data_IF_995399572584
#
_entry.id   IF_995399572584
#
_cell.length_a   1.000
_cell.length_b   1.000
_cell.length_c   1.000
_cell.angle_alpha   90.00
_cell.angle_beta   90.00
_cell.angle_gamma   90.00
#
_symmetry.space_group_name_H-M   'P 1'
#
loop_
_entity.id
_entity.type
_entity.pdbx_description
1 polymer ?
#
# COMPACT_ATOMS: atom_id res chain seq x y z
N UNK A 1 -13.30 17.41 8.05
CA UNK A 1 -12.18 18.31 7.36
C UNK A 1 -11.79 17.27 6.41
N UNK A 2 -11.80 17.92 5.13
CA UNK A 2 -10.82 17.18 3.96
C UNK A 2 -9.56 17.45 3.20
N UNK A 3 -8.89 16.85 3.62
CA UNK A 3 -7.87 16.80 3.12
C UNK A 3 -7.43 17.13 1.55
N UNK A 4 -6.57 17.89 0.71
CA UNK A 4 -6.36 18.09 -0.49
C UNK A 4 -5.74 16.79 -1.25
N UNK A 5 -6.01 16.40 -2.64
CA UNK A 5 -5.61 15.31 -3.13
C UNK A 5 -4.52 14.80 -3.02
N UNK A 6 -3.99 13.66 -3.64
CA UNK A 6 -3.17 13.05 -3.89
C UNK A 6 -1.71 13.70 -4.74
N UNK A 7 -0.51 13.89 -4.35
CA UNK A 7 0.51 14.42 -4.96
C UNK A 7 1.12 13.51 -5.92
N UNK A 8 1.09 14.56 -7.18
CA UNK A 8 1.52 14.16 -8.51
C UNK A 8 2.54 13.94 -8.65
N UNK A 9 2.95 13.01 -9.71
CA UNK A 9 4.61 12.74 -9.89
C UNK A 9 5.51 14.06 -10.53
N UNK A 10 4.76 15.30 -11.23
CA UNK A 10 5.19 16.74 -11.03
C UNK A 10 5.90 16.99 -9.29
N UNK A 11 4.84 16.86 -8.42
CA UNK A 11 4.68 17.87 -6.85
C UNK A 11 5.90 16.36 -6.64
N UNK A 12 6.19 15.11 -6.30
CA UNK A 12 7.41 14.89 -5.75
C UNK A 12 8.58 14.81 -6.58
N UNK A 13 8.40 15.15 -7.68
CA UNK A 13 9.67 15.80 -8.82
C UNK A 13 10.21 17.30 -8.19
N UNK A 14 9.30 18.24 -7.76
CA UNK A 14 9.44 18.86 -7.52
C UNK A 14 10.05 19.27 -5.79
N UNK A 15 9.36 18.24 -4.85
CA UNK A 15 9.64 18.10 -3.60
C UNK A 15 11.02 17.34 -3.39
N UNK A 16 11.81 16.51 -3.79
CA UNK A 16 12.95 15.26 -4.25
C UNK A 16 14.12 16.78 -4.81
N UNK A 17 13.62 17.84 -5.67
CA UNK A 17 14.52 18.62 -6.09
C UNK A 17 15.21 19.50 -5.51
N UNK A 18 13.78 19.89 -4.77
CA UNK A 18 14.43 21.00 -3.70
C UNK A 18 14.85 20.12 -2.00
N UNK A 19 14.55 19.16 -1.74
CA UNK A 19 15.62 18.16 -0.58
C UNK A 19 17.19 18.42 -0.88
N UNK A 20 18.29 19.08 0.00
CA UNK A 20 19.85 18.70 0.28
C UNK A 20 19.91 17.41 0.16
N UNK A 21 21.13 17.27 -0.60
CA UNK A 21 21.66 16.19 -0.88
C UNK A 21 21.85 15.30 -0.15
N UNK A 22 22.06 15.63 1.40
CA UNK A 22 22.01 14.25 2.19
C UNK A 22 20.74 13.45 2.43
N UNK A 23 19.56 14.28 1.98
CA UNK A 23 17.82 13.83 2.36
C UNK A 23 17.91 12.54 1.10
N UNK A 24 18.52 13.16 0.08
CA UNK A 24 18.39 12.89 -0.79
C UNK A 24 18.99 11.17 -1.09
N UNK A 25 20.24 11.29 -0.46
CA UNK A 25 20.99 10.22 0.02
C UNK A 25 20.10 9.18 1.11
N UNK A 26 20.12 10.03 2.09
CA UNK A 26 18.85 9.18 3.16
C UNK A 26 18.19 8.13 2.54
N UNK A 27 17.32 8.98 1.89
CA UNK A 27 16.21 8.21 0.55
C UNK A 27 16.77 7.09 -0.28
N UNK A 28 17.69 7.17 -0.77
CA UNK A 28 18.57 6.22 -1.45
C UNK A 28 18.73 5.06 -1.03
N UNK A 29 19.56 5.35 0.20
CA UNK A 29 19.70 4.17 1.63
C UNK A 29 18.06 3.10 1.69
N UNK A 30 17.63 4.77 2.23
CA UNK A 30 15.95 3.83 2.81
C UNK A 30 15.30 2.75 1.56
N UNK A 31 15.55 3.53 0.13
CA UNK A 31 14.82 2.96 -0.59
C UNK A 31 16.04 2.31 -1.94
N UNK A 32 16.43 0.98 -1.58
CA UNK A 32 17.15 1.01 -2.40
C UNK A 32 17.52 0.44 -3.88
N UNK A 33 15.57 0.35 -4.09
CA UNK A 33 15.11 -0.21 -5.31
C UNK A 33 15.03 1.36 -6.48
N UNK A 34 15.37 2.54 -5.58
CA UNK A 34 15.45 3.64 -5.92
C UNK A 34 16.92 4.05 -6.97
N UNK A 35 17.93 3.22 -6.49
CA UNK A 35 19.55 3.27 -6.66
C UNK A 35 19.87 2.80 -7.87
N UNK A 36 19.32 1.82 -8.05
CA UNK A 36 19.99 0.72 -9.35
C UNK A 36 18.64 0.56 -10.30
N UNK A 37 18.95 0.85 -11.64
CA UNK A 37 19.89 2.13 -11.97
C UNK A 37 19.93 3.27 -12.02
N UNK A 38 20.90 4.26 -11.72
CA UNK A 38 20.81 5.42 -11.73
C UNK A 38 20.16 6.40 -12.79
N UNK A 39 18.95 7.18 -12.07
CA UNK A 39 17.93 8.54 -12.37
C UNK A 39 18.93 9.10 -13.08
N UNK A 40 19.02 9.54 -14.16
CA UNK A 40 19.34 10.53 -14.66
C UNK A 40 18.72 11.88 -14.62
N UNK A 41 17.75 12.28 -13.52
CA UNK A 41 16.99 13.44 -13.36
C UNK A 41 16.22 12.92 -12.22
N UNK A 42 15.93 14.22 -11.26
CA UNK A 42 14.56 13.82 -10.15
C UNK A 42 13.77 13.57 -10.96
N UNK A 43 12.97 14.10 -12.17
CA UNK A 43 11.51 13.25 -12.18
C UNK A 43 12.02 12.35 -12.69
N UNK A 44 12.85 11.30 -13.34
CA UNK A 44 12.91 10.17 -13.16
C UNK A 44 13.23 9.23 -12.30
N UNK A 45 13.70 10.10 -11.11
CA UNK A 45 13.93 9.29 -9.79
C UNK A 45 12.30 9.16 -9.05
N UNK A 46 11.59 10.44 -9.06
CA UNK A 46 10.21 10.62 -8.91
C UNK A 46 9.08 9.89 -9.82
N UNK A 47 9.72 9.69 -10.63
CA UNK A 47 9.00 8.67 -11.61
C UNK A 47 8.74 7.58 -11.14
N UNK A 48 10.20 6.84 -10.83
CA UNK A 48 10.47 5.36 -10.35
C UNK A 48 10.29 5.31 -8.57
N UNK A 49 9.96 6.21 -7.78
CA UNK A 49 9.76 6.36 -6.61
C UNK A 49 7.78 6.17 -6.67
N UNK A 50 7.42 6.61 -7.09
CA UNK A 50 6.04 6.85 -7.62
C UNK A 50 5.52 5.46 -8.35
N UNK A 51 6.30 4.59 -8.73
CA UNK A 51 6.03 3.19 -9.18
C UNK A 51 5.53 2.16 -8.17
N UNK A 52 4.26 1.62 -8.98
CA UNK A 52 3.58 0.60 -8.09
C UNK A 52 4.28 -0.28 -7.08
N UNK A 53 5.62 -1.06 -7.59
CA UNK A 53 5.73 -2.17 -7.84
C UNK A 53 6.93 -1.08 -6.22
N UNK A 54 7.44 -0.29 -6.06
CA UNK A 54 8.58 0.44 -5.73
C UNK A 54 7.71 1.13 -4.27
N UNK A 55 6.66 1.47 -4.38
CA UNK A 55 5.67 2.18 -3.29
C UNK A 55 5.37 0.84 -2.46
N UNK A 56 4.91 0.10 -3.10
CA UNK A 56 4.82 -1.76 -2.24
C UNK A 56 5.80 -2.39 -1.54
N UNK A 57 7.18 -2.17 -2.10
CA UNK A 57 8.40 -2.66 -1.64
C UNK A 57 8.70 -1.73 -0.62
N UNK A 58 8.65 -0.68 -0.27
CA UNK A 58 8.56 0.38 0.25
C UNK A 58 7.80 0.19 1.75
N UNK A 59 6.03 0.01 1.54
CA UNK A 59 5.28 -0.74 2.15
C UNK A 59 5.66 -1.69 3.21
N UNK A 60 6.15 -2.68 2.53
CA UNK A 60 6.64 -4.14 2.92
C UNK A 60 7.37 -3.88 3.74
N UNK A 61 8.45 -2.98 4.52
CA UNK A 61 9.20 -2.56 5.46
C UNK A 61 8.78 -1.94 6.47
N UNK A 62 7.18 -1.65 6.52
CA UNK A 62 6.88 -0.85 7.76
C UNK A 62 5.92 -1.80 8.38
N UNK A 63 5.90 -1.40 9.93
CA UNK A 63 5.31 -1.54 10.81
C UNK A 63 3.63 -1.26 11.08
N UNK A 64 3.05 -2.11 11.44
CA UNK A 64 1.86 -1.74 11.65
C UNK A 64 1.11 -0.53 12.05
N UNK A 65 1.77 0.30 13.09
CA UNK A 65 1.56 1.82 13.14
C UNK A 65 1.72 2.52 12.05
N UNK A 66 2.71 2.70 11.66
CA UNK A 66 3.21 3.13 10.52
C UNK A 66 2.79 2.82 9.05
N UNK A 67 1.97 1.57 9.08
CA UNK A 67 1.44 1.11 7.99
C UNK A 67 -0.43 2.10 8.02
N UNK A 68 -0.76 1.57 9.36
CA UNK A 68 -2.05 2.26 9.63
C UNK A 68 -2.15 4.03 9.31
N UNK A 69 -0.79 4.35 10.08
CA UNK A 69 -1.14 6.12 9.09
C UNK A 69 -0.74 6.02 7.73
N UNK A 70 -0.21 5.31 6.89
CA UNK A 70 -0.15 5.78 5.56
C UNK A 70 -1.51 5.81 4.80
N UNK A 71 -2.57 4.47 5.48
CA UNK A 71 -3.85 4.35 5.14
C UNK A 71 -4.40 5.44 5.48
N UNK A 72 -4.47 5.71 6.86
CA UNK A 72 -5.24 6.97 7.46
C UNK A 72 -5.09 8.34 6.26
N UNK A 73 -3.58 8.89 5.99
CA UNK A 73 -3.64 9.64 5.42
C UNK A 73 -4.26 10.00 3.49
N UNK A 74 -4.54 8.12 3.53
CA UNK A 74 -5.14 8.14 2.09
C UNK A 74 -6.63 7.86 2.41
N UNK A 75 -7.13 7.63 3.51
CA UNK A 75 -8.24 7.70 3.71
C UNK A 75 -9.27 9.03 4.06
N UNK A 76 -8.12 10.04 4.40
CA UNK A 76 -8.58 10.87 4.72
C UNK A 76 -8.40 12.18 4.21
N UNK A 77 -7.81 11.83 2.92
CA UNK A 77 -7.35 12.47 1.57
C UNK A 77 -8.96 12.73 1.20
N UNK A 78 -9.20 13.66 0.30
CA UNK A 78 -10.32 14.09 -0.49
C UNK A 78 -10.27 13.81 -2.11
N UNK A 79 -10.93 13.62 -3.07
CA UNK A 79 -10.97 14.04 -4.19
C UNK A 79 -11.34 15.27 -4.59
N UNK A 80 -10.48 15.90 -5.33
CA UNK A 80 -11.10 17.20 -5.96
C UNK A 80 -12.10 17.63 -6.99
N UNK A 81 -13.02 17.99 -7.19
CA UNK A 81 -14.17 18.51 -8.10
C UNK A 81 -12.45 18.93 -9.62
N UNK A 82 -13.21 18.29 -10.28
CA UNK A 82 -12.22 18.11 -12.01
C UNK A 82 -11.43 19.44 -11.78
N UNK A 83 -10.39 19.64 -12.07
CA UNK A 83 -10.03 21.12 -12.74
C UNK A 83 -10.22 21.10 -14.59
N UNK A 84 -10.81 21.56 -14.73
CA UNK A 84 -11.35 21.91 -16.20
C UNK A 84 -10.10 22.34 -16.80
N UNK A 85 -8.95 21.92 -17.10
CA UNK A 85 -7.89 22.43 -18.67
C UNK A 85 -8.45 23.97 -18.98
N UNK A 86 -7.48 24.86 -18.24
CA UNK A 86 -6.27 26.08 -18.59
C UNK A 86 -5.37 26.53 -18.41
N UNK A 87 -4.52 26.32 -19.14
CA UNK A 87 -4.34 26.82 -20.13
C UNK A 87 -3.06 28.27 -20.40
N UNK A 88 -1.98 27.93 -20.42
CA UNK A 88 -1.16 29.20 -20.33
C UNK A 88 0.18 29.36 -19.67
N UNK A 89 1.08 28.99 -20.60
CA UNK A 89 2.78 28.84 -20.50
C UNK A 89 3.91 30.03 -20.07
N UNK A 90 4.78 30.44 -19.62
CA UNK A 90 5.62 31.38 -19.19
C UNK A 90 6.74 30.94 -18.59
N UNK A 91 7.47 30.66 -19.05
CA UNK A 91 9.22 30.45 -18.89
C UNK A 91 9.66 31.43 -18.22
N UNK A 92 10.37 32.12 -17.39
CA UNK A 92 11.57 33.16 -17.01
C UNK A 92 12.43 32.61 -16.03
N UNK A 93 13.84 31.79 -16.39
CA UNK A 93 15.20 32.10 -16.30
C UNK A 93 15.54 33.14 -15.17
N UNK A 94 15.68 32.58 -13.80
CA UNK A 94 16.73 33.47 -13.00
C UNK A 94 18.33 32.72 -12.77
N UNK A 95 19.11 32.93 -13.01
CA UNK A 95 20.56 32.81 -12.00
C UNK A 95 21.01 33.27 -11.16
N UNK A 96 21.69 33.09 -9.78
CA UNK A 96 21.86 33.73 -9.18
C UNK A 96 22.47 33.12 -7.87
N UNK A 97 23.74 32.82 -8.47
CA UNK A 97 25.35 32.43 -7.30
C UNK A 97 25.00 32.81 -5.60
N UNK A 98 25.68 31.92 -5.02
CA UNK A 98 26.68 31.56 -3.70
C UNK A 98 26.72 32.35 -2.30
N UNK A 99 26.84 31.64 -1.67
CA UNK A 99 27.12 31.70 -0.50
C UNK A 99 27.15 30.94 0.93
N UNK A 100 28.19 30.32 1.28
CA UNK A 100 28.52 29.27 2.66
C UNK A 100 27.59 30.00 3.46
N UNK A 101 27.21 29.42 4.79
CA UNK A 101 26.80 29.23 5.92
C UNK A 101 26.80 27.82 6.63
N UNK A 102 27.65 27.77 7.21
CA UNK A 102 27.74 26.69 8.44
C UNK A 102 26.62 27.14 9.11
N UNK A 103 25.59 26.19 9.56
CA UNK A 103 24.72 26.73 11.02
C UNK A 103 24.31 24.87 11.25
N UNK A 104 24.28 25.09 12.98
CA UNK A 104 24.45 23.92 13.44
C UNK A 104 22.58 23.26 13.69
N UNK A 105 22.44 21.78 13.68
CA UNK A 105 21.24 21.43 13.74
C UNK A 105 20.91 20.86 15.04
N UNK A 106 19.51 22.69 15.52
CA UNK A 106 18.82 22.34 15.89
C UNK A 106 17.49 22.15 15.64
N UNK A 107 16.64 21.22 15.96
CA UNK A 107 15.96 20.52 15.10
C UNK A 107 14.43 22.08 14.85
N UNK A 108 14.49 21.48 13.44
CA UNK A 108 13.47 22.49 12.64
C UNK A 108 12.43 21.51 12.95
N UNK A 109 11.57 23.28 13.44
CA UNK A 109 9.74 22.87 13.95
C UNK A 109 9.00 22.24 12.69
N UNK A 110 8.11 21.22 12.75
CA UNK A 110 7.18 20.52 11.84
C UNK A 110 6.69 22.12 10.86
N UNK A 111 6.62 21.26 9.51
CA UNK A 111 5.55 22.76 8.69
C UNK A 111 4.62 23.10 9.24
N UNK A 112 4.08 23.71 9.09
CA UNK A 112 2.19 23.92 10.13
C UNK A 112 1.46 22.66 9.60
N UNK A 113 1.56 22.45 8.00
CA UNK A 113 0.70 21.36 7.61
C UNK A 113 0.91 20.47 8.13
N UNK A 114 2.16 20.09 8.34
CA UNK A 114 2.01 18.49 9.11
C UNK A 114 1.70 18.43 10.35
N UNK A 115 1.50 19.53 11.51
CA UNK A 115 1.18 19.32 12.75
C UNK A 115 -0.46 19.22 12.90
N UNK A 116 -1.10 20.23 11.41
CA UNK A 116 -2.46 19.80 11.22
C UNK A 116 -2.49 18.21 10.77
N UNK A 117 -1.68 17.75 10.29
CA UNK A 117 -2.14 15.95 9.48
C UNK A 117 -2.19 15.14 10.71
N UNK A 118 -1.03 15.66 11.85
CA UNK A 118 -0.63 14.85 12.85
C UNK A 118 -1.85 14.62 14.08
N UNK A 119 -2.21 16.22 14.49
CA UNK A 119 -3.74 16.19 14.95
C UNK A 119 -4.94 15.09 14.44
N UNK A 120 -5.20 15.33 13.00
CA UNK A 120 -6.14 14.78 12.31
C UNK A 120 -6.31 13.34 12.35
N UNK A 121 -4.95 12.52 11.89
CA UNK A 121 -4.53 11.33 11.96
C UNK A 121 -4.53 10.74 13.49
N UNK A 122 -3.95 11.20 13.92
CA UNK A 122 -4.33 10.98 15.73
C UNK A 122 -5.83 10.69 16.21
N UNK A 123 -6.24 11.80 15.87
CA UNK A 123 -8.08 11.62 16.05
C UNK A 123 -8.64 10.48 16.02
N UNK A 124 -8.56 9.77 14.64
CA UNK A 124 -9.19 8.60 14.29
C UNK A 124 -8.24 7.56 14.05
N UNK A 125 -7.08 7.23 14.89
CA UNK A 125 -6.50 6.15 15.01
C UNK A 125 -6.03 5.94 16.68
N UNK A 126 -5.89 4.67 17.51
CA UNK A 126 -5.68 4.73 18.11
C UNK A 126 -4.18 4.72 19.24
N UNK A 127 -3.52 5.88 18.29
CA UNK A 127 -2.16 5.96 18.38
C UNK A 127 -2.01 7.55 19.29
N UNK A 128 -0.95 7.88 19.84
CA UNK A 128 -0.54 9.22 20.09
C UNK A 128 0.24 10.37 19.25
N UNK A 129 -0.55 11.43 19.42
CA UNK A 129 0.28 12.72 18.30
C UNK A 129 1.60 12.10 18.08
N UNK A 130 2.51 11.84 19.08
CA UNK A 130 4.15 11.71 18.96
C UNK A 130 4.46 10.45 18.04
N UNK A 131 3.08 9.17 18.39
CA UNK A 131 3.88 7.89 17.24
C UNK A 131 3.10 8.44 16.24
N UNK A 132 2.01 9.30 15.80
CA UNK A 132 1.47 9.50 14.17
C UNK A 132 2.65 10.69 14.04
N UNK A 133 3.56 11.26 14.73
CA UNK A 133 4.60 12.55 13.62
C UNK A 133 5.80 11.90 13.85
N UNK A 134 6.19 10.62 14.37
CA UNK A 134 7.17 9.77 14.46
C UNK A 134 7.22 8.78 12.76
N UNK A 135 5.87 8.33 12.43
CA UNK A 135 5.23 7.52 11.43
C UNK A 135 5.02 8.13 10.17
N UNK A 136 4.41 9.90 10.33
CA UNK A 136 4.51 10.75 9.06
C UNK A 136 5.84 11.15 9.35
N UNK A 137 7.03 11.43 9.86
CA UNK A 137 8.22 11.25 9.30
C UNK A 137 8.61 10.07 8.83
N UNK A 138 8.79 8.97 9.10
CA UNK A 138 9.02 8.25 8.22
C UNK A 138 8.26 7.86 6.87
N UNK A 139 7.31 8.00 6.63
CA UNK A 139 6.74 7.95 5.59
C UNK A 139 7.26 9.30 4.94
N UNK A 140 7.68 10.50 4.84
CA UNK A 140 7.87 11.78 4.07
C UNK A 140 9.64 11.16 3.98
N UNK A 141 10.16 10.60 4.87
CA UNK A 141 11.93 10.22 4.42
C UNK A 141 11.38 9.06 3.34
N UNK A 142 10.24 8.28 2.73
CA UNK A 142 10.53 7.52 2.22
C UNK A 142 9.58 7.75 0.91
N UNK A 143 9.21 9.27 0.64
CA UNK A 143 8.68 9.46 0.09
C UNK A 143 7.42 9.44 -0.52
N UNK A 144 6.55 8.80 0.32
CA UNK A 144 5.26 8.05 0.05
C UNK A 144 4.39 9.27 0.70
N UNK A 145 4.65 10.11 1.63
CA UNK A 145 3.89 11.17 1.21
C UNK A 145 4.46 12.95 1.63
N UNK A 146 4.05 13.77 0.51
CA UNK A 146 4.56 14.82 0.39
C UNK A 146 3.79 16.25 0.49
N UNK A 147 4.34 17.18 1.34
CA UNK A 147 3.58 18.26 1.96
C UNK A 147 2.15 17.89 2.37
N UNK A 148 2.01 17.24 3.44
CA UNK A 148 1.09 16.38 3.95
C UNK A 148 -0.18 15.42 3.09
N UNK A 149 0.37 15.50 1.86
CA UNK A 149 -0.10 14.73 0.95
C UNK A 149 0.26 12.76 0.33
N UNK A 150 -0.94 11.85 0.32
CA UNK A 150 -0.19 10.83 0.30
C UNK A 150 -0.02 10.67 -1.93
N UNK A 151 1.48 10.48 -2.15
CA UNK A 151 1.86 9.83 -3.61
C UNK A 151 0.46 9.20 -4.12
N UNK A 152 0.21 9.29 -5.32
CA UNK A 152 -0.89 8.89 -6.13
C UNK A 152 -0.96 7.44 -5.86
N UNK A 153 0.28 6.60 -6.19
CA UNK A 153 0.75 5.62 -6.41
C UNK A 153 0.47 4.61 -4.72
N UNK A 154 0.78 5.39 -3.65
CA UNK A 154 0.25 5.24 -2.19
C UNK A 154 -1.62 4.47 -1.99
N UNK A 155 -1.85 5.64 -3.00
CA UNK A 155 -3.78 5.47 -3.13
C UNK A 155 -3.78 3.80 -3.90
N UNK A 156 -3.50 4.08 -4.85
CA UNK A 156 -3.39 2.28 -5.76
C UNK A 156 -2.71 1.58 -4.92
N UNK A 157 -2.02 1.40 -4.12
CA UNK A 157 -1.28 0.15 -3.10
C UNK A 157 -2.39 -0.25 -1.87
N UNK A 158 -3.09 0.66 -1.12
CA UNK A 158 -4.72 0.31 -0.76
C UNK A 158 -5.86 -0.13 -0.91
N UNK A 159 -5.84 0.59 -2.64
CA UNK A 159 -6.67 0.04 -3.57
C UNK A 159 -8.15 1.05 -3.11
N UNK A 160 -9.04 0.94 -3.78
CA UNK A 160 -10.24 1.81 -3.56
C UNK A 160 -11.34 2.17 -2.00
N UNK A 161 -10.56 1.05 -1.19
CA UNK A 161 -11.34 1.08 -0.23
C UNK A 161 -10.61 1.12 1.16
N UNK A 162 -9.76 2.12 1.17
CA UNK A 162 -8.90 2.34 2.33
C UNK A 162 -9.51 2.06 3.80
N UNK A 163 -9.10 1.31 5.07
CA UNK A 163 -9.89 1.14 5.94
C UNK A 163 -11.58 0.18 5.89
N UNK A 164 -11.57 -0.30 5.09
CA UNK A 164 -12.71 -0.74 4.29
C UNK A 164 -13.60 0.68 4.27
N UNK A 165 -13.33 1.56 4.02
CA UNK A 165 -14.26 2.97 3.93
C UNK A 165 -14.68 3.06 2.50
N UNK A 166 -15.68 3.33 2.39
CA UNK A 166 -16.52 3.70 1.08
C UNK A 166 -15.72 4.97 0.04
N UNK A 167 -16.09 5.46 -0.92
CA UNK A 167 -15.88 6.70 -1.29
C UNK A 167 -16.59 7.89 -0.81
N UNK A 168 -16.18 8.57 -0.94
CA UNK A 168 -16.48 10.06 -0.25
C UNK A 168 -18.26 10.01 -0.84
N UNK A 169 -18.82 10.71 -0.51
CA UNK A 169 -20.56 10.86 -0.88
C UNK A 169 -20.05 11.70 -1.98
N UNK A 170 -20.95 11.70 -2.98
CA UNK A 170 -20.98 12.73 -4.26
C UNK A 170 -21.91 14.12 -3.88
N UNK A 171 -22.50 14.06 -2.94
CA UNK A 171 -22.77 15.56 -2.32
C UNK A 171 -22.09 15.74 -0.66
N UNK A 172 -21.52 16.61 -0.85
CA UNK A 172 -21.07 17.08 0.37
C UNK A 172 -22.39 16.47 1.96
N UNK A 173 -21.69 15.92 2.62
CA UNK A 173 -22.50 15.76 4.01
C UNK A 173 -22.44 16.89 5.12
N UNK A 174 -23.12 17.69 5.90
CA UNK A 174 -22.94 18.54 6.75
C UNK A 174 -23.15 17.58 8.33
N UNK A 175 -22.50 18.31 9.29
CA UNK A 175 -22.04 17.39 11.00
C UNK A 175 -23.72 16.75 11.35
N UNK A 176 -24.60 17.26 10.97
CA UNK A 176 -26.73 17.65 11.44
C UNK A 176 -26.86 16.26 10.58
N UNK A 177 -26.11 15.68 9.19
CA UNK A 177 -26.86 14.75 8.17
C UNK A 177 -26.28 13.88 8.27
N UNK A 178 -24.76 13.26 9.01
CA UNK A 178 -24.23 12.30 9.49
C UNK A 178 -25.54 11.83 10.41
N UNK A 179 -25.26 10.20 10.89
CA UNK A 179 -25.93 8.86 11.21
C UNK A 179 -25.19 9.27 12.48
N UNK A 180 -26.12 8.75 13.93
CA UNK A 180 -25.23 9.01 14.90
C UNK A 180 -24.43 7.29 15.23
N UNK A 181 -23.73 7.22 16.07
CA UNK A 181 -22.95 5.95 16.23
C UNK A 181 -23.76 4.44 15.98
N UNK A 182 -23.13 3.60 15.84
CA UNK A 182 -23.76 2.19 15.25
C UNK A 182 -24.53 1.42 16.58
N UNK A 183 -23.43 2.18 17.17
CA UNK A 183 -24.38 1.60 19.30
C UNK A 183 -25.26 2.08 19.32
N UNK A 184 -25.53 3.27 19.29
CA UNK A 184 -26.98 4.24 19.83
C UNK A 184 -27.93 3.85 18.75
N UNK A 185 -27.55 3.62 17.28
CA UNK A 185 -29.01 3.65 16.45
C UNK A 185 -29.19 1.91 16.97
N UNK A 186 -28.20 0.81 17.87
CA UNK A 186 -28.81 -0.27 18.05
C UNK A 186 -29.55 -0.33 19.48
N UNK A 187 -28.79 0.63 20.49
CA UNK A 187 -29.20 0.81 21.65
C UNK A 187 -30.58 0.82 21.93
N UNK A 188 -31.09 1.92 20.78
CA UNK A 188 -32.77 2.75 20.54
C UNK A 188 -33.98 2.19 20.82
N UNK A 189 -33.86 1.08 21.47
CA UNK A 189 -34.89 0.53 22.20
C UNK A 189 -35.77 1.17 23.09
N UNK A 190 -35.34 2.48 23.78
CA UNK A 190 -36.24 3.27 24.62
C UNK A 190 -37.58 4.30 24.16
N UNK A 191 -36.75 4.46 22.50
CA UNK A 191 -37.68 5.72 22.08
C UNK A 191 -38.52 4.88 20.79
N UNK A 192 -38.38 6.17 19.66
CA UNK A 192 -38.70 5.90 18.08
C UNK A 192 -37.67 5.74 17.15
N UNK A 193 -37.13 4.31 16.84
CA UNK A 193 -36.37 4.21 16.54
C UNK A 193 -35.78 4.89 15.11
N UNK A 194 -34.70 5.73 14.70
CA UNK A 194 -34.05 6.60 13.63
C UNK A 194 -34.84 6.34 12.36
N UNK A 195 -34.02 4.52 12.55
CA UNK A 195 -34.25 4.05 11.04
C UNK A 195 -34.32 2.58 11.52
N UNK A 196 -35.46 1.67 10.27
CA UNK A 196 -35.68 0.46 10.70
C UNK A 196 -34.47 -0.44 11.36
N UNK A 197 -35.24 -1.45 12.40
CA UNK A 197 -33.80 -3.15 12.36
C UNK A 197 -33.47 -3.46 11.21
N UNK A 198 -33.71 -3.60 10.14
CA UNK A 198 -33.34 -3.93 9.06
C UNK A 198 -32.48 -2.81 8.02
N UNK A 199 -32.74 -1.70 8.37
CA UNK A 199 -31.52 -0.47 8.20
C UNK A 199 -30.45 -0.89 9.07
N UNK A 200 -30.91 -0.84 10.45
CA UNK A 200 -29.26 -1.50 11.58
C UNK A 200 -28.62 -2.57 11.12
N UNK A 201 -29.37 -3.50 10.26
CA UNK A 201 -28.38 -5.18 10.23
C UNK A 201 -27.51 -4.58 9.24
N UNK A 202 -28.35 -3.61 7.79
CA UNK A 202 -27.28 -3.71 6.89
C UNK A 202 -26.21 -2.46 7.36
N UNK A 203 -26.72 -1.41 7.92
CA UNK A 203 -25.46 -0.83 8.77
C UNK A 203 -24.26 -1.49 9.13
N UNK A 204 -24.56 -2.45 10.30
CA UNK A 204 -23.48 -3.39 10.59
C UNK A 204 -23.10 -4.18 9.50
N UNK A 205 -23.67 -4.73 8.64
CA UNK A 205 -22.38 -5.41 7.73
C UNK A 205 -21.70 -4.18 7.11
N UNK A 206 -21.87 -3.09 6.22
CA UNK A 206 -21.29 -2.25 5.61
C UNK A 206 -19.88 -1.63 6.04
N UNK A 207 -20.77 -1.18 7.85
CA UNK A 207 -19.60 -0.21 8.32
C UNK A 207 -18.32 -0.38 8.78
N UNK A 208 -17.79 -2.03 8.88
CA UNK A 208 -16.37 -2.72 8.83
C UNK A 208 -16.22 -3.63 8.03
N UNK A 209 -17.38 -4.07 7.19
CA UNK A 209 -17.20 -4.64 5.82
C UNK A 209 -16.47 -3.84 4.98
N UNK A 210 -17.29 -4.97 3.85
CA UNK A 210 -16.77 -4.34 2.16
C UNK A 210 -17.76 -2.76 2.43
N UNK A 211 -17.61 -1.63 1.71
CA UNK A 211 -18.12 -0.42 1.83
C UNK A 211 -19.72 -0.37 1.05
N UNK A 212 -19.46 -2.05 0.06
CA UNK A 212 -20.68 -2.17 -0.96
C UNK A 212 -21.44 -3.12 -1.17
N UNK A 213 -22.67 -2.95 -1.11
CA UNK A 213 -23.11 -4.41 -1.27
C UNK A 213 -23.62 -4.68 -2.69
N UNK A 214 -24.06 -5.43 -3.68
CA UNK A 214 -24.63 -5.71 -4.96
C UNK A 214 -25.80 -6.99 -4.73
N UNK A 215 -27.32 -6.43 -5.40
CA UNK A 215 -28.12 -6.83 -6.12
C UNK A 215 -28.05 -7.55 -7.15
N UNK A 216 -28.30 -8.99 -7.39
CA UNK A 216 -28.74 -9.50 -8.45
C UNK A 216 -30.29 -8.89 -8.86
N UNK A 217 -30.46 -8.55 -9.83
CA UNK A 217 -31.71 -8.00 -10.24
C UNK A 217 -32.98 -8.60 -10.12
N UNK A 218 -34.03 -7.76 -9.45
CA UNK A 218 -35.11 -8.46 -8.87
C UNK A 218 -34.99 -8.75 -7.68
N UNK A 219 -33.72 -8.79 -6.99
CA UNK A 219 -33.54 -8.94 -5.33
C UNK A 219 -33.71 -7.58 -4.64
N UNK A 220 -34.12 -8.09 -3.06
CA UNK A 220 -34.79 -6.74 -2.44
C UNK A 220 -34.14 -6.49 -1.09
N UNK A 221 -33.73 -5.57 -1.11
CA UNK A 221 -33.24 -4.92 0.61
C UNK A 221 -34.19 -4.02 1.26
N UNK A 222 -34.24 -4.95 1.78
CA UNK A 222 -35.36 -3.82 3.04
C UNK A 222 -35.30 -2.64 3.83
N UNK A 223 -33.78 -2.78 4.15
CA UNK A 223 -33.00 -1.59 4.82
C UNK A 223 -32.42 -0.29 4.02
N UNK A 224 -32.42 -0.85 2.42
CA UNK A 224 -31.71 0.06 1.92
C UNK A 224 -32.84 1.18 1.87
N UNK A 225 -33.94 1.49 1.85
CA UNK A 225 -34.94 2.79 1.29
C UNK A 225 -34.76 3.52 2.28
N UNK A 226 -34.60 3.59 4.20
CA UNK A 226 -34.86 4.25 4.66
C UNK A 226 -33.55 4.92 4.54
N UNK A 227 -32.53 4.36 4.11
CA UNK A 227 -31.18 4.48 4.56
C UNK A 227 -30.75 5.80 3.53
N UNK A 228 -31.01 5.57 1.95
CA UNK A 228 -31.37 6.31 0.74
C UNK A 228 -31.86 7.67 1.07
N UNK A 229 -33.16 7.49 1.79
CA UNK A 229 -33.89 8.58 2.30
C UNK A 229 -33.07 10.29 3.14
N UNK A 230 -32.74 8.98 3.94
CA UNK A 230 -31.45 9.64 5.10
C UNK A 230 -30.46 9.98 4.04
N UNK A 231 -30.00 10.04 2.75
CA UNK A 231 -28.25 9.81 2.40
C UNK A 231 -27.51 9.00 3.00
N UNK A 232 -27.47 8.55 3.73
CA UNK A 232 -26.55 7.75 4.33
C UNK A 232 -26.55 6.48 3.73
N UNK A 233 -26.88 5.91 2.64
CA UNK A 233 -26.66 4.83 1.91
C UNK A 233 -26.93 5.53 -0.25
N UNK A 234 -25.87 5.34 -1.15
CA UNK A 234 -26.25 5.47 -2.20
C UNK A 234 -26.25 4.25 -2.59
N UNK A 235 -27.25 4.71 -3.89
CA UNK A 235 -27.65 3.16 -4.81
C UNK A 235 -27.39 4.14 -6.02
N UNK A 236 -26.59 3.34 -6.82
CA UNK A 236 -26.37 3.25 -8.46
C UNK A 236 -26.55 1.60 -9.04
N UNK A 237 -26.94 1.93 -10.65
CA UNK A 237 -27.51 0.58 -11.41
C UNK A 237 -26.31 0.59 -12.73
N UNK A 238 -26.18 -0.69 -12.57
CA UNK A 238 -25.38 -0.51 -13.88
C UNK A 238 -26.44 -0.97 -14.96
N UNK A 239 -25.45 -1.23 -16.82
CA UNK A 239 -26.46 -1.77 -17.67
C UNK A 239 -27.24 -2.60 -18.00
N UNK A 240 -26.43 -3.84 -17.12
CA UNK A 240 -27.00 -4.66 -16.60
C UNK A 240 -28.45 -4.91 -15.57
N UNK A 241 -28.65 -4.13 -14.84
CA UNK A 241 -29.77 -4.26 -14.21
C UNK A 241 -28.95 -4.35 -12.93
N UNK A 242 -28.11 -4.67 -12.23
CA UNK A 242 -27.15 -4.72 -11.29
C UNK A 242 -27.50 -4.04 -10.24
N UNK A 243 -27.75 -3.57 -8.35
CA UNK A 243 -27.86 -2.48 -7.97
C UNK A 243 -27.18 -3.01 -7.46
N UNK A 244 -26.23 -1.68 -6.96
CA UNK A 244 -24.97 -1.67 -6.30
C UNK A 244 -25.31 -0.66 -5.23
N UNK A 245 -24.97 -1.20 -3.51
CA UNK A 245 -25.40 0.47 -2.63
C UNK A 245 -23.87 0.43 -2.38
N UNK A 246 -23.46 1.22 -1.71
CA UNK A 246 -22.13 2.00 -1.26
C UNK A 246 -22.51 2.93 -0.21
N UNK A 247 -21.68 2.89 0.87
CA UNK A 247 -21.61 3.21 1.98
C UNK A 247 -20.50 4.50 2.04
N UNK A 248 -21.05 5.67 1.97
CA UNK A 248 -19.71 6.68 2.08
C UNK A 248 -18.88 7.10 3.13
N UNK A 249 -17.83 7.19 2.81
CA UNK A 249 -16.95 7.37 3.80
C UNK A 249 -17.13 7.76 4.94
N UNK A 250 -18.08 9.46 4.77
CA UNK A 250 -18.49 9.98 6.22
C UNK A 250 -19.39 8.95 6.79
N UNK A 251 -20.13 8.71 6.16
CA UNK A 251 -21.16 8.19 6.96
C UNK A 251 -20.53 6.76 7.39
N UNK A 252 -19.74 6.28 7.09
CA UNK A 252 -18.94 4.99 7.79
C UNK A 252 -18.26 5.56 9.10
N UNK A 253 -17.61 6.72 9.05
CA UNK A 253 -16.72 7.41 9.67
C UNK A 253 -17.50 7.46 10.98
N UNK A 254 -19.06 8.15 10.60
CA UNK A 254 -20.03 8.68 11.80
C UNK A 254 -20.09 7.32 12.89
N UNK A 255 -20.81 6.08 11.64
CA UNK A 255 -21.58 5.22 12.26
C UNK A 255 -20.16 4.62 13.20
N UNK A 256 -18.77 4.34 13.19
CA UNK A 256 -17.63 4.17 13.70
C UNK A 256 -17.22 4.95 15.21
N UNK A 257 -17.95 6.43 15.37
CA UNK A 257 -17.69 6.70 16.34
C UNK A 257 -16.50 7.65 15.75
N UNK A 258 -15.52 8.08 14.80
CA UNK A 258 -14.90 8.44 14.52
C UNK A 258 -13.44 7.77 13.95
N UNK A 259 -13.77 6.20 14.16
CA UNK A 259 -12.06 5.60 14.28
C UNK A 259 -12.29 4.61 13.05
N UNK A 260 -10.95 4.75 12.21
CA UNK A 260 -10.51 3.80 11.30
C UNK A 260 -10.54 2.60 11.79
N UNK A 261 -9.80 2.33 12.81
CA UNK A 261 -9.52 0.88 13.11
C UNK A 261 -10.65 0.18 13.88
N UNK A 262 -10.91 -0.90 13.84
CA UNK A 262 -12.13 -1.93 14.80
C UNK A 262 -11.49 -2.01 16.08
N UNK A 263 -10.59 -2.20 15.88
CA UNK A 263 -9.38 -2.93 16.88
C UNK A 263 -8.08 -2.22 17.17
N UNK A 264 -7.42 -1.87 18.86
CA UNK A 264 -6.40 -1.63 18.69
C UNK A 264 -5.15 -1.96 18.06
N UNK A 265 -4.16 -1.14 17.40
CA UNK A 265 -2.96 -1.27 16.79
C UNK A 265 -1.99 -2.30 17.98
N UNK A 266 -2.16 -2.68 18.50
CA UNK A 266 -1.41 -4.11 19.42
C UNK A 266 0.04 -4.72 19.05
N UNK A 267 0.54 -4.46 19.47
CA UNK A 267 1.83 -5.23 19.01
C UNK A 267 1.78 -6.78 19.26
N UNK A 268 1.82 -7.82 18.49
CA UNK A 268 1.41 -9.43 19.12
C UNK A 268 2.44 -9.59 20.14
N UNK A 269 2.04 -10.63 21.02
CA UNK A 269 2.96 -10.47 22.67
C UNK A 269 3.69 -11.72 22.26
N UNK A 270 5.28 -11.09 22.63
CA UNK A 270 6.30 -12.39 22.15
C UNK A 270 6.32 -13.63 23.55
N UNK A 271 6.00 -12.97 24.97
CA UNK A 271 6.12 -13.79 26.24
C UNK A 271 5.54 -14.90 26.43
N UNK A 272 4.98 -15.75 25.31
CA UNK A 272 4.22 -17.25 25.43
C UNK A 272 5.05 -17.94 24.28
N UNK A 273 5.87 -17.14 23.82
CA UNK A 273 6.30 -18.03 22.32
C UNK A 273 7.71 -18.70 23.13
N UNK A 274 7.75 -19.89 22.34
CA UNK A 274 9.22 -20.74 22.83
C UNK A 274 10.32 -19.90 22.28
N UNK A 275 11.14 -19.76 22.40
CA UNK A 275 12.49 -19.45 22.89
C UNK A 275 13.80 -20.15 21.95
N UNK A 276 14.13 -20.39 20.69
CA UNK A 276 15.00 -21.11 20.51
C UNK A 276 16.14 -20.69 20.59
N UNK A 277 17.41 -21.23 20.52
CA UNK A 277 18.44 -20.92 21.06
C UNK A 277 19.18 -20.15 19.52
N UNK A 278 20.20 -19.19 19.69
CA UNK A 278 21.03 -18.75 18.83
C UNK A 278 22.05 -19.73 17.86
N UNK A 279 22.28 -20.67 18.91
CA UNK A 279 23.34 -21.28 17.97
C UNK A 279 22.59 -22.12 17.33
N UNK A 280 21.32 -22.92 17.83
CA UNK A 280 20.14 -23.75 16.57
C UNK A 280 19.85 -23.11 15.69
N UNK A 281 19.14 -21.52 15.97
CA UNK A 281 18.59 -20.85 14.96
C UNK A 281 19.53 -20.67 13.27
N UNK A 282 21.02 -20.07 14.27
CA UNK A 282 22.12 -19.90 13.47
C UNK A 282 22.81 -21.23 12.52
N UNK A 283 22.58 -22.70 13.10
CA UNK A 283 22.57 -23.71 12.59
C UNK A 283 21.97 -24.21 11.51
N UNK A 284 20.76 -24.29 11.71
CA UNK A 284 19.41 -24.60 10.97
C UNK A 284 19.36 -23.12 9.77
N UNK A 285 19.61 -21.81 9.82
CA UNK A 285 20.04 -20.86 9.02
C UNK A 285 20.44 -21.48 7.66
N UNK A 286 21.90 -21.85 8.25
CA UNK A 286 22.97 -21.76 7.22
C UNK A 286 22.60 -23.29 6.64
N UNK A 287 22.34 -24.08 7.28
CA UNK A 287 21.72 -25.14 6.26
C UNK A 287 20.63 -24.93 5.35
N UNK A 288 19.56 -24.04 5.77
CA UNK A 288 19.04 -24.01 4.96
C UNK A 288 19.34 -22.92 3.39
N UNK A 289 20.07 -22.15 4.22
CA UNK A 289 20.72 -21.10 3.00
C UNK A 289 21.68 -21.91 2.25
N UNK A 290 22.37 -23.05 2.76
CA UNK A 290 23.28 -23.70 1.83
C UNK A 290 22.18 -24.51 0.68
N UNK A 291 21.61 -25.34 1.19
CA UNK A 291 20.14 -26.15 0.66
C UNK A 291 19.35 -25.26 -1.04
N UNK A 292 19.18 -23.62 0.23
CA UNK A 292 18.36 -22.99 -1.29
C UNK A 292 19.54 -22.84 -2.49
N UNK A 293 20.58 -22.38 -1.70
CA UNK A 293 21.74 -22.05 -2.78
C UNK A 293 21.55 -23.26 -3.54
N UNK A 294 21.47 -24.60 -3.35
CA UNK A 294 21.70 -26.27 -4.13
C UNK A 294 20.50 -26.10 -4.89
N UNK A 295 19.30 -25.95 -4.64
CA UNK A 295 18.32 -26.30 -5.07
C UNK A 295 17.95 -24.98 -6.02
N UNK A 296 18.58 -23.53 -6.57
CA UNK A 296 18.43 -22.69 -6.96
C UNK A 296 19.76 -23.18 -8.15
N UNK A 297 20.93 -23.73 -7.99
CA UNK A 297 21.57 -23.86 -9.03
C UNK A 297 20.84 -25.45 -9.87
N UNK A 298 20.29 -26.56 -9.02
CA UNK A 298 19.66 -27.02 -9.73
C UNK A 298 18.60 -27.31 -10.82
N UNK A 299 17.91 -25.95 -10.41
CA UNK A 299 16.72 -25.38 -10.65
C UNK A 299 17.43 -24.58 -12.71
N UNK A 300 18.11 -23.37 -12.48
CA UNK A 300 19.19 -23.17 -13.44
C UNK A 300 19.93 -24.21 -14.16
N UNK A 301 19.88 -25.10 -13.63
CA UNK A 301 20.17 -26.47 -15.08
C UNK A 301 19.54 -27.23 -15.49
N UNK A 302 18.16 -27.68 -14.87
CA UNK A 302 17.04 -28.00 -15.34
C UNK A 302 16.45 -27.59 -16.51
N UNK A 303 16.48 -25.61 -15.98
CA UNK A 303 15.64 -24.78 -17.01
C UNK A 303 16.55 -24.74 -17.94
N UNK A 304 17.89 -24.39 -18.26
CA UNK A 304 19.26 -24.28 -18.98
C UNK A 304 18.69 -25.64 -19.62
N UNK A 305 17.86 -26.61 -19.35
CA UNK A 305 18.11 -27.84 -20.70
C UNK A 305 16.77 -27.70 -20.89
N UNK A 306 15.85 -27.30 -20.72
CA UNK A 306 13.95 -27.31 -20.65
C UNK A 306 13.42 -26.03 -20.01
N UNK A 307 13.16 -24.58 -20.77
CA UNK A 307 12.72 -23.57 -20.25
C UNK A 307 11.46 -23.80 -19.78
N UNK A 308 11.23 -22.94 -18.29
CA UNK A 308 9.61 -22.85 -17.80
C UNK A 308 8.79 -22.32 -18.86
N UNK A 309 7.58 -23.20 -19.03
CA UNK A 309 6.65 -22.66 -20.23
C UNK A 309 5.52 -21.63 -19.44
N UNK A 310 5.17 -20.71 -20.17
CA UNK A 310 4.65 -19.53 -19.78
C UNK A 310 2.62 -19.76 -19.82
N UNK A 311 2.54 -19.54 -18.53
CA UNK A 311 0.98 -19.28 -18.76
C UNK A 311 0.35 -17.98 -19.35
N UNK A 312 -1.04 -17.44 -19.94
CA UNK A 312 -1.27 -16.83 -20.83
C UNK A 312 -1.60 -15.74 -19.83
N UNK A 313 -1.95 -15.90 -18.44
CA UNK A 313 -1.79 -14.50 -17.39
C UNK A 313 -0.55 -14.07 -17.13
N UNK A 314 0.87 -13.82 -17.37
CA UNK A 314 1.89 -14.78 -16.98
C UNK A 314 2.21 -15.83 -15.73
N UNK A 315 3.51 -15.79 -15.43
CA UNK A 315 3.93 -17.18 -14.71
C UNK A 315 4.40 -18.53 -15.08
N UNK A 316 4.54 -19.11 -14.44
CA UNK A 316 4.91 -20.52 -14.96
C UNK A 316 3.92 -21.77 -15.13
N UNK A 317 4.05 -22.18 -16.09
CA UNK A 317 2.71 -23.34 -16.14
C UNK A 317 2.78 -24.45 -15.08
N UNK A 318 1.58 -24.99 -14.81
CA UNK A 318 1.21 -26.06 -14.28
C UNK A 318 2.57 -27.64 -14.60
N UNK A 319 2.45 -27.75 -15.89
CA UNK A 319 2.94 -28.62 -16.54
C UNK A 319 4.89 -28.44 -16.15
N UNK A 320 5.34 -27.35 -16.46
CA UNK A 320 6.62 -26.73 -16.05
C UNK A 320 7.28 -26.49 -14.28
N UNK A 321 5.90 -26.33 -13.48
CA UNK A 321 5.90 -26.61 -12.06
C UNK A 321 6.16 -28.03 -11.87
N UNK A 322 4.78 -28.73 -12.40
CA UNK A 322 5.46 -30.32 -11.63
C UNK A 322 6.47 -30.85 -11.75
N UNK A 323 7.04 -30.70 -13.61
CA UNK A 323 8.35 -31.40 -14.10
C UNK A 323 9.57 -30.82 -12.99
N UNK A 324 9.87 -29.29 -12.71
CA UNK A 324 10.66 -28.89 -11.51
C UNK A 324 10.45 -29.34 -10.46
N UNK A 325 9.21 -29.70 -10.11
CA UNK A 325 9.18 -30.21 -8.47
C UNK A 325 9.80 -32.32 -8.63
N UNK A 326 9.34 -32.56 -9.65
CA UNK A 326 9.63 -33.57 -9.78
C UNK A 326 11.50 -34.10 -10.00
N UNK A 327 12.06 -32.77 -10.31
CA UNK A 327 13.26 -33.16 -10.72
C UNK A 327 14.08 -32.67 -9.36
N UNK A 328 13.42 -31.98 -8.30
CA UNK A 328 14.02 -31.29 -7.71
C UNK A 328 13.98 -32.29 -6.70
N UNK A 329 13.04 -32.80 -6.26
CA UNK A 329 12.22 -33.94 -5.46
C UNK A 329 11.53 -32.91 -4.82
N UNK A 330 10.98 -32.04 -4.98
CA UNK A 330 10.17 -31.25 -4.12
C UNK A 330 8.61 -31.49 -3.88
N UNK A 331 8.39 -30.81 -3.63
CA UNK A 331 6.62 -30.64 -3.28
C UNK A 331 6.11 -29.77 -4.27
N UNK A 332 5.07 -29.31 -4.68
CA UNK A 332 5.24 -27.85 -5.62
C UNK A 332 5.18 -27.01 -5.05
N UNK A 333 4.35 -26.78 -3.93
CA UNK A 333 4.82 -25.57 -3.23
C UNK A 333 6.21 -25.08 -3.01
N UNK A 334 7.07 -25.93 -2.81
CA UNK A 334 8.85 -25.39 -2.43
C UNK A 334 9.04 -25.16 -3.49
N UNK A 335 9.22 -26.26 -4.58
CA UNK A 335 9.39 -26.01 -5.75
C UNK A 335 9.24 -24.34 -6.55
N UNK A 336 7.61 -24.01 -6.06
CA UNK A 336 7.27 -23.03 -6.37
C UNK A 336 7.95 -21.61 -5.59
N UNK A 337 8.23 -21.97 -4.66
CA UNK A 337 9.09 -20.91 -3.67
C UNK A 337 10.64 -20.87 -4.07
N UNK A 338 11.76 -21.91 -4.83
CA UNK A 338 12.40 -21.62 -5.47
C UNK A 338 12.66 -21.02 -6.52
N UNK A 339 11.79 -21.48 -7.52
CA UNK A 339 11.53 -20.40 -8.84
C UNK A 339 11.40 -18.89 -8.44
N UNK A 340 10.77 -18.45 -7.58
CA UNK A 340 9.94 -17.14 -7.37
C UNK A 340 11.35 -17.11 -6.51
N UNK A 341 12.17 -17.22 -5.57
CA UNK A 341 13.56 -16.97 -5.43
C UNK A 341 14.53 -16.48 -6.11
N UNK A 342 14.88 -17.56 -7.35
CA UNK A 342 15.56 -17.47 -8.22
C UNK A 342 15.03 -16.57 -9.64
N UNK A 343 14.20 -16.26 -9.43
CA UNK A 343 13.52 -14.66 -10.17
C UNK A 343 13.52 -13.99 -9.57
N UNK A 344 12.96 -13.68 -8.22
CA UNK A 344 13.34 -12.29 -7.68
C UNK A 344 14.90 -12.16 -7.05
N UNK A 345 16.02 -12.85 -7.36
CA UNK A 345 17.27 -12.96 -7.68
C UNK A 345 17.70 -12.35 -9.06
N UNK A 346 16.58 -12.42 -10.09
CA UNK A 346 17.38 -12.39 -11.27
C UNK A 346 18.19 -13.01 -11.71
N UNK A 347 17.77 -14.23 -11.59
CA UNK A 347 18.75 -15.54 -11.44
C UNK A 347 18.18 -16.22 -13.18
N UNK A 348 16.86 -15.72 -13.32
CA UNK A 348 15.46 -16.12 -14.14
C UNK A 348 15.47 -15.09 -15.12
N UNK A 349 15.07 -15.53 -16.75
CA UNK A 349 14.24 -14.49 -17.40
C UNK A 349 13.55 -14.96 -18.36
N UNK A 350 12.99 -14.00 -19.48
CA UNK A 350 12.36 -14.54 -20.49
C UNK A 350 13.49 -15.16 -21.85
N UNK A 351 12.92 -15.75 -22.82
CA UNK A 351 13.59 -15.92 -23.81
C UNK A 351 13.38 -14.69 -24.75
N UNK A 352 14.12 -14.94 -25.92
CA UNK A 352 14.33 -13.85 -26.91
C UNK A 352 12.74 -13.85 -27.47
N UNK A 353 11.80 -14.94 -27.74
CA UNK A 353 10.14 -14.72 -27.47
C UNK A 353 8.95 -14.51 -26.38
N UNK A 354 10.09 -14.19 -25.61
CA UNK A 354 9.23 -13.99 -24.16
C UNK A 354 8.21 -15.00 -23.89
N UNK A 355 8.37 -16.73 -24.52
CA UNK A 355 7.74 -17.55 -24.85
C UNK A 355 7.71 -18.30 -23.66
N UNK A 356 9.10 -18.62 -22.81
CA UNK A 356 9.43 -19.37 -21.95
C UNK A 356 10.24 -18.83 -21.05
N UNK A 357 10.80 -19.47 -19.35
CA UNK A 357 11.31 -18.70 -18.37
C UNK A 357 12.69 -19.47 -19.03
N UNK A 358 14.28 -19.12 -18.78
CA UNK A 358 15.45 -19.57 -18.86
C UNK A 358 16.43 -18.73 -18.01
N UNK A 359 17.44 -19.45 -17.53
CA UNK A 359 18.42 -19.18 -16.93
C UNK A 359 18.80 -17.75 -17.52
N UNK A 360 19.00 -16.63 -16.44
CA UNK A 360 19.30 -15.31 -17.05
C UNK A 360 20.80 -14.67 -17.35
N UNK A 361 21.06 -14.09 -18.13
CA UNK A 361 22.45 -13.84 -18.15
C UNK A 361 23.48 -13.50 -17.00
N UNK A 362 23.37 -13.75 -15.47
CA UNK A 362 23.41 -13.42 -14.28
C UNK A 362 24.20 -14.80 -13.74
N UNK A 363 22.69 -15.87 -14.27
CA UNK A 363 22.96 -17.18 -13.64
C UNK A 363 24.14 -17.84 -13.91
N UNK A 364 25.60 -17.17 -15.27
CA UNK A 364 26.47 -18.41 -15.37
C UNK A 364 27.34 -17.48 -14.65
N UNK A 365 27.51 -16.26 -14.04
CA UNK A 365 28.24 -15.88 -13.16
C UNK A 365 27.87 -16.12 -12.01
N UNK A 366 26.95 -16.39 -11.24
CA UNK A 366 26.56 -16.91 -10.00
C UNK A 366 26.96 -18.14 -9.75
N UNK A 367 26.65 -19.05 -10.70
CA UNK A 367 26.97 -20.72 -10.60
C UNK A 367 28.60 -20.72 -10.33
N UNK A 368 29.26 -19.83 -10.76
CA UNK A 368 30.80 -19.91 -10.45
C UNK A 368 31.28 -19.28 -9.25
N UNK A 369 30.36 -18.59 -8.69
CA UNK A 369 30.63 -17.52 -7.30
C UNK A 369 30.63 -19.04 -6.66
N UNK A 370 31.46 -18.34 -4.96
CA UNK A 370 31.57 -19.23 -3.38
C UNK A 370 30.36 -19.15 -3.26
N UNK A 371 30.13 -20.03 -2.44
CA UNK A 371 28.80 -20.39 -1.26
C UNK A 371 28.21 -19.03 -0.82
N UNK A 372 28.87 -18.33 -0.46
CA UNK A 372 28.85 -17.18 0.71
C UNK A 372 28.46 -16.48 -0.67
N UNK A 373 29.32 -16.23 -1.74
CA UNK A 373 29.01 -15.46 -2.70
C UNK A 373 27.40 -15.28 -3.29
N UNK A 374 27.21 -16.27 -3.52
CA UNK A 374 25.81 -16.98 -4.12
C UNK A 374 24.53 -16.81 -3.29
N UNK A 375 24.71 -16.91 -1.79
CA UNK A 375 23.53 -16.43 -0.56
C UNK A 375 23.24 -14.94 -0.87
N UNK A 376 24.73 -14.48 -0.64
CA UNK A 376 24.74 -12.97 -0.35
C UNK A 376 23.77 -11.76 -2.14
#
# INVERSE_FOLDING_TARGET
MRMSPSASTQDLAVHLTALPDREVAALLVARPDLAAPPSSSFLALATRAGAQGSVEQALAGLDAPTLAVAEAVVALSGPTESEETEGGGGTRTAEGDGSDGNVQSKGEPADPADAGLTGLVAAHLPLSTEQVAEALGHLHRLALVVEGRPVAALEAAFGPHPFGLGPWAAEPLSAEQLPPTLEELSEDAAGEPVVPAASVEMLQALTWGPPAGTLRSGGRAPGAAPLIEHGWLERSSDARGRTRFILPRQVALALRGGRLTRESLTAPETGELETVGGDVVASESSFHAEETVRLVAALLEEWGREGGTIRRTGGVSVRALTRTADALALEADAAARIIETAAGAGLLGLDDDGATWVPSSLAAGWLTDSLPQRWA
#
